data_IF_327873678490
#
_entry.id   IF_327873678490
#
_cell.length_a   1.000
_cell.length_b   1.000
_cell.length_c   1.000
_cell.angle_alpha   90.00
_cell.angle_beta   90.00
_cell.angle_gamma   90.00
#
_symmetry.space_group_name_H-M   'P 1'
#
loop_
_entity.id
_entity.type
_entity.pdbx_description
1 polymer ?
#
# COMPACT_ATOMS: atom_id res chain seq x y z
N UNK A 1 -12.41 4.61 -4.30
CA UNK A 1 -10.91 3.87 -4.25
C UNK A 1 -11.09 2.93 -2.77
N UNK A 2 -10.69 1.72 -3.12
CA UNK A 2 -10.49 1.08 -1.92
C UNK A 2 -9.51 1.49 -0.53
N UNK A 3 -8.49 2.30 -0.92
CA UNK A 3 -7.51 2.45 0.12
C UNK A 3 -7.99 3.80 1.05
N UNK A 4 -8.95 4.54 0.50
CA UNK A 4 -9.57 4.93 1.69
C UNK A 4 -10.70 4.32 2.83
N UNK A 5 -11.38 3.39 1.80
CA UNK A 5 -12.45 2.16 2.77
C UNK A 5 -11.31 1.49 3.43
N UNK A 6 -9.85 0.80 3.51
CA UNK A 6 -9.27 0.19 3.82
C UNK A 6 -8.73 1.01 5.07
N UNK A 7 -8.12 2.56 4.81
CA UNK A 7 -7.87 3.02 6.07
C UNK A 7 -8.70 3.37 6.80
N UNK A 8 -10.16 3.66 6.90
CA UNK A 8 -11.16 4.05 7.62
C UNK A 8 -11.44 2.86 8.63
N UNK A 9 -11.41 1.58 7.71
CA UNK A 9 -11.65 0.21 8.33
C UNK A 9 -10.59 -0.12 9.39
N UNK A 10 -9.67 -0.04 9.25
CA UNK A 10 -8.47 -0.04 9.74
C UNK A 10 -8.54 0.98 10.98
N UNK A 11 -8.38 2.26 10.82
CA UNK A 11 -8.87 3.40 11.81
C UNK A 11 -9.63 3.02 13.26
N UNK A 12 -10.65 2.34 12.62
CA UNK A 12 -11.70 2.51 13.54
C UNK A 12 -11.83 1.00 14.43
N UNK A 13 -10.60 0.40 14.11
CA UNK A 13 -10.28 -0.97 14.56
C UNK A 13 -9.05 -0.61 15.74
N UNK A 14 -7.87 0.20 15.23
CA UNK A 14 -6.46 0.28 16.23
C UNK A 14 -6.63 1.88 17.09
N UNK A 15 -7.70 3.02 16.24
CA UNK A 15 -8.10 3.92 17.44
C UNK A 15 -6.72 4.67 16.57
N UNK A 16 -5.82 4.50 16.05
CA UNK A 16 -4.53 5.00 15.87
C UNK A 16 -4.09 5.54 14.44
N UNK A 17 -3.62 6.48 14.36
CA UNK A 17 -3.82 7.09 12.59
C UNK A 17 -2.02 6.59 11.95
N UNK A 18 -1.16 6.31 13.42
CA UNK A 18 0.29 5.91 13.09
C UNK A 18 0.26 4.65 12.96
N UNK A 19 -0.78 3.97 13.48
CA UNK A 19 -0.59 2.36 12.97
C UNK A 19 -1.32 1.75 12.08
N UNK A 20 -2.32 2.08 11.95
CA UNK A 20 -3.26 2.25 10.61
C UNK A 20 -2.31 2.30 9.26
N UNK A 21 -1.09 3.35 9.34
CA UNK A 21 -0.43 3.90 8.36
C UNK A 21 0.40 3.02 8.09
N UNK A 22 1.18 2.58 9.46
CA UNK A 22 1.99 1.28 9.78
C UNK A 22 1.54 -0.03 8.72
N UNK A 23 -0.08 -0.49 9.17
CA UNK A 23 -0.40 -1.64 8.77
C UNK A 23 -0.56 -1.54 7.17
N UNK A 24 -1.26 -0.44 6.79
CA UNK A 24 -1.53 -0.49 5.19
C UNK A 24 -0.13 0.08 4.69
N UNK A 25 0.93 0.47 4.93
CA UNK A 25 2.36 0.84 4.41
C UNK A 25 2.90 -0.61 4.44
N UNK A 26 2.65 -1.61 4.91
CA UNK A 26 2.81 -3.19 5.02
C UNK A 26 2.42 -3.91 3.74
N UNK A 27 1.11 -3.87 3.72
CA UNK A 27 -0.39 -4.25 3.16
C UNK A 27 0.12 -3.92 1.38
N UNK A 28 0.55 -2.42 1.36
CA UNK A 28 0.97 -1.94 0.09
C UNK A 28 2.33 -2.58 -0.34
N UNK A 29 2.94 -2.96 0.03
CA UNK A 29 4.27 -3.28 -0.23
C UNK A 29 3.83 -5.25 -0.46
N UNK A 30 3.03 -5.82 0.24
CA UNK A 30 2.96 -7.27 -0.17
C UNK A 30 1.76 -7.27 -1.32
N UNK A 31 0.54 -6.53 -1.38
CA UNK A 31 -0.46 -6.68 -2.12
C UNK A 31 -0.72 -5.22 -3.22
N UNK A 32 -0.21 -4.52 -3.06
CA UNK A 32 -0.68 -2.96 -3.49
C UNK A 32 -2.43 -2.40 -3.11
N UNK A 33 -2.66 -3.13 -1.92
CA UNK A 33 -3.75 -2.91 -1.47
C UNK A 33 -4.83 -3.53 -1.98
N UNK A 34 -4.59 -4.76 -2.99
CA UNK A 34 -5.20 -5.51 -3.71
C UNK A 34 -5.79 -6.89 -3.24
N UNK A 35 -6.97 -6.65 -2.48
CA UNK A 35 -7.61 -8.53 -1.64
C UNK A 35 -7.35 -9.74 -2.78
N UNK A 36 -7.64 -9.01 -3.98
CA UNK A 36 -7.67 -10.70 -5.12
C UNK A 36 -6.05 -10.58 -5.51
N UNK A 37 -4.88 -10.25 -5.22
CA UNK A 37 -3.67 -10.29 -5.47
C UNK A 37 -3.55 -12.15 -5.34
N UNK A 38 -2.97 -12.67 -6.41
CA UNK A 38 -2.36 -14.38 -6.15
C UNK A 38 -1.06 -14.24 -6.73
N UNK A 39 -0.12 -14.17 -5.81
CA UNK A 39 1.36 -14.57 -6.15
C UNK A 39 1.77 -15.58 -6.50
N UNK A 40 2.08 -16.37 -7.74
CA UNK A 40 2.52 -17.54 -8.11
C UNK A 40 1.34 -18.22 -8.91
N UNK A 41 0.15 -17.40 -8.94
CA UNK A 41 -0.96 -17.59 -9.80
C UNK A 41 -0.47 -19.20 -10.66
N UNK A 42 0.40 -18.93 -11.90
CA UNK A 42 0.92 -20.05 -12.93
C UNK A 42 1.13 -21.45 -11.96
N UNK A 43 1.63 -21.36 -10.78
CA UNK A 43 1.92 -22.98 -10.42
C UNK A 43 0.29 -23.59 -10.14
N UNK A 44 -0.89 -22.59 -9.93
CA UNK A 44 -2.38 -23.28 -9.79
C UNK A 44 -3.07 -24.10 -10.62
N UNK A 45 -2.33 -23.81 -12.15
CA UNK A 45 -2.97 -24.34 -13.04
C UNK A 45 -4.23 -22.89 -13.51
N UNK A 46 -4.49 -22.15 -12.77
CA UNK A 46 -5.78 -20.83 -13.09
C UNK A 46 -5.44 -19.78 -14.07
N UNK A 47 -6.35 -19.56 -15.09
CA UNK A 47 -5.58 -18.44 -15.70
C UNK A 47 -6.03 -17.19 -15.55
N UNK A 48 -6.93 -16.99 -14.16
CA UNK A 48 -6.70 -15.57 -14.11
C UNK A 48 -7.23 -15.63 -11.85
N UNK A 49 -7.31 -14.81 -11.13
CA UNK A 49 -7.42 -14.43 -9.99
C UNK A 49 -8.74 -15.00 -9.66
N UNK A 50 -10.09 -14.48 -10.63
CA UNK A 50 -11.50 -15.08 -10.31
C UNK A 50 -11.63 -16.85 -10.61
N UNK A 51 -10.79 -17.53 -11.39
CA UNK A 51 -10.89 -18.21 -11.48
C UNK A 51 -10.27 -19.45 -10.36
N UNK A 52 -9.43 -18.64 -9.89
CA UNK A 52 -8.36 -19.33 -8.56
C UNK A 52 -9.50 -19.01 -7.26
N UNK A 53 -10.08 -17.93 -6.79
CA UNK A 53 -11.07 -17.93 -6.12
C UNK A 53 -12.11 -18.01 -6.24
N UNK A 54 -12.83 -18.34 -6.95
CA UNK A 54 -14.18 -19.22 -7.40
C UNK A 54 -14.12 -20.89 -6.67
N UNK A 55 -12.57 -21.01 -7.08
CA UNK A 55 -12.46 -22.60 -7.45
C UNK A 55 -12.04 -22.61 -5.60
N UNK A 56 -11.41 -21.54 -4.77
CA UNK A 56 -11.02 -21.76 -3.92
C UNK A 56 -12.51 -21.55 -3.02
N UNK A 57 -13.32 -20.94 -3.19
CA UNK A 57 -14.49 -20.75 -2.28
C UNK A 57 -15.59 -22.13 -2.42
N UNK A 58 -15.56 -22.56 -3.41
CA UNK A 58 -16.36 -23.62 -3.46
C UNK A 58 -15.81 -25.09 -3.63
N UNK A 59 -14.51 -24.84 -2.67
CA UNK A 59 -13.72 -25.94 -1.95
C UNK A 59 -12.98 -26.86 -3.02
N UNK A 60 -13.02 -26.87 -4.07
CA UNK A 60 -12.40 -27.91 -5.05
C UNK A 60 -10.95 -27.21 -5.19
N UNK A 61 -10.49 -26.47 -4.84
CA UNK A 61 -9.09 -26.35 -4.71
C UNK A 61 -8.62 -26.37 -3.47
N UNK A 62 -7.24 -26.94 -3.36
CA UNK A 62 -6.61 -26.86 -2.04
C UNK A 62 -5.99 -25.69 -1.74
N UNK A 63 -6.82 -24.72 -0.86
CA UNK A 63 -6.38 -23.39 -0.83
C UNK A 63 -5.14 -23.32 0.02
N UNK A 64 -5.55 -23.85 0.89
CA UNK A 64 -4.48 -23.83 2.16
C UNK A 64 -3.04 -24.40 1.60
N UNK A 65 -3.10 -25.54 1.08
CA UNK A 65 -1.39 -26.29 0.88
C UNK A 65 -0.92 -25.93 -0.35
N UNK A 66 -1.45 -24.99 -1.72
CA UNK A 66 -1.01 -24.93 -2.64
C UNK A 66 0.37 -24.27 -3.12
N UNK A 67 0.79 -23.47 -1.94
CA UNK A 67 2.37 -22.55 -2.01
C UNK A 67 1.76 -21.59 -2.62
N UNK A 68 0.95 -20.56 -3.20
CA UNK A 68 0.64 -19.61 -3.34
C UNK A 68 0.83 -18.32 -2.38
N UNK A 69 0.74 -17.46 -2.36
CA UNK A 69 0.67 -16.07 -1.63
C UNK A 69 -0.27 -15.38 -2.07
N UNK A 70 -1.72 -14.94 -1.20
CA UNK A 70 -3.03 -14.68 -1.50
C UNK A 70 -3.25 -13.51 -0.45
N UNK A 71 -3.98 -12.74 -1.30
CA UNK A 71 -4.63 -11.14 -1.13
C UNK A 71 -3.96 -9.94 -0.08
N UNK A 72 -4.97 -9.45 0.82
CA UNK A 72 -3.86 -8.05 1.07
C UNK A 72 -2.91 -8.58 2.12
N UNK A 73 -2.79 -9.28 2.78
CA UNK A 73 -1.44 -9.54 3.43
C UNK A 73 -0.72 -10.79 2.50
N UNK A 74 -1.00 -11.31 1.35
CA UNK A 74 -0.10 -12.07 1.07
C UNK A 74 0.34 -14.01 1.71
N UNK A 75 -1.14 -14.10 2.84
CA UNK A 75 -1.12 -15.33 3.19
C UNK A 75 -0.88 -16.35 2.57
N UNK A 76 0.32 -17.02 2.58
CA UNK A 76 1.21 -18.36 1.75
C UNK A 76 1.12 -19.10 3.17
N UNK A 77 1.47 -19.35 4.24
CA UNK A 77 1.36 -20.21 5.47
C UNK A 77 -0.04 -21.39 5.30
N UNK A 78 -0.10 -22.04 5.50
CA UNK A 78 -1.24 -23.19 5.38
C UNK A 78 -2.28 -23.23 6.65
N UNK A 79 -1.34 -22.85 7.77
CA UNK A 79 -2.37 -22.40 9.11
C UNK A 79 -3.00 -21.22 9.14
N UNK A 80 -2.37 -19.97 8.53
CA UNK A 80 -2.63 -18.80 8.24
C UNK A 80 -3.85 -18.81 6.97
N UNK A 81 -3.70 -19.62 5.51
CA UNK A 81 -4.23 -18.84 4.90
C UNK A 81 -5.78 -20.41 4.88
N UNK A 82 -5.70 -21.07 5.43
CA UNK A 82 -6.77 -22.24 6.09
C UNK A 82 -7.42 -21.30 6.90
N UNK A 83 -7.19 -20.86 8.02
CA UNK A 83 -7.87 -20.13 8.68
C UNK A 83 -8.72 -18.51 8.23
N UNK A 84 -8.23 -18.02 7.06
CA UNK A 84 -8.81 -16.89 6.06
C UNK A 84 -9.36 -17.73 5.20
N UNK A 85 -9.62 -18.70 4.95
CA UNK A 85 -10.92 -19.73 4.20
C UNK A 85 -11.83 -20.27 5.40
N UNK A 86 -11.39 -20.75 6.17
CA UNK A 86 -12.65 -20.79 7.45
C UNK A 86 -13.55 -19.99 7.51
N UNK A 87 -12.99 -18.43 7.74
CA UNK A 87 -13.54 -17.35 8.36
C UNK A 87 -14.38 -16.70 7.24
N UNK A 88 -13.75 -16.70 5.65
CA UNK A 88 -14.35 -16.86 5.14
C UNK A 88 -15.78 -17.60 4.89
N UNK A 89 -15.64 -18.63 4.90
CA UNK A 89 -16.36 -19.54 4.99
C UNK A 89 -18.25 -19.27 5.80
N UNK A 90 -17.53 -18.87 7.48
CA UNK A 90 -18.06 -18.61 8.70
C UNK A 90 -18.67 -17.59 8.44
N UNK A 91 -18.83 -16.48 7.70
CA UNK A 91 -18.61 -15.43 7.17
C UNK A 91 -20.04 -15.60 5.78
N UNK A 92 -19.74 -16.21 5.42
CA UNK A 92 -20.68 -16.52 3.98
C UNK A 92 -20.36 -15.46 2.81
N UNK A 93 -18.96 -15.30 3.18
CA UNK A 93 -18.22 -14.39 1.64
C UNK A 93 -17.22 -15.07 1.24
N UNK A 94 -16.87 -14.58 0.16
CA UNK A 94 -15.63 -15.34 -0.72
C UNK A 94 -14.25 -14.85 -0.05
N UNK A 95 -13.48 -15.38 -0.21
CA UNK A 95 -12.13 -14.95 0.15
C UNK A 95 -11.27 -14.14 -0.41
N UNK A 96 -11.85 -13.90 -1.56
CA UNK A 96 -11.77 -12.17 -2.58
C UNK A 96 -11.65 -11.17 -1.76
N UNK A 97 -13.26 -11.16 -1.04
CA UNK A 97 -13.94 -10.06 -0.71
C UNK A 97 -12.61 -9.53 0.52
N UNK A 98 -12.92 -8.21 -0.05
CA UNK A 98 -11.77 -7.11 0.52
C UNK A 98 -12.40 -7.01 2.13
N UNK A 99 -13.54 -6.83 2.46
CA UNK A 99 -14.08 -6.46 4.14
C UNK A 99 -14.29 -7.78 4.92
N UNK A 100 -13.69 -9.14 4.19
CA UNK A 100 -13.35 -10.18 5.30
C UNK A 100 -12.30 -10.43 5.62
N UNK A 101 -11.15 -10.39 4.60
CA UNK A 101 -9.92 -9.75 4.43
C UNK A 101 -9.34 -9.21 5.73
N UNK A 102 -9.65 -7.82 5.57
CA UNK A 102 -9.58 -6.51 6.72
C UNK A 102 -9.80 -7.08 8.04
N UNK A 103 -11.28 -7.89 7.96
CA UNK A 103 -11.82 -8.37 9.57
C UNK A 103 -11.25 -9.73 10.29
N UNK A 104 -10.58 -10.58 8.64
CA UNK A 104 -9.56 -11.27 9.50
C UNK A 104 -8.54 -10.95 9.69
N UNK A 105 -7.74 -10.03 9.38
CA UNK A 105 -6.53 -9.60 9.41
C UNK A 105 -6.32 -8.96 10.75
N UNK A 106 -7.12 -8.33 11.30
CA UNK A 106 -7.82 -7.32 12.34
C UNK A 106 -8.05 -8.71 13.39
N UNK A 107 -8.52 -10.14 13.45
CA UNK A 107 -8.62 -10.75 14.05
C UNK A 107 -7.69 -11.50 14.56
N UNK A 108 -6.65 -11.98 13.40
CA UNK A 108 -5.65 -12.47 13.50
C UNK A 108 -4.27 -12.23 13.93
N UNK A 109 -4.35 -10.06 13.75
CA UNK A 109 -3.66 -9.51 14.60
C UNK A 109 -3.83 -9.08 16.11
N UNK A 110 -5.18 -9.40 16.25
CA UNK A 110 -5.72 -8.82 17.26
C UNK A 110 -5.33 -9.97 18.70
N UNK A 111 -5.29 -11.61 18.12
CA UNK A 111 -5.41 -12.87 18.81
C UNK A 111 -4.09 -13.70 19.05
N UNK A 112 -3.74 -13.75 17.87
CA UNK A 112 -2.36 -14.21 17.44
C UNK A 112 -0.96 -13.80 17.69
N UNK A 113 -1.13 -12.20 16.68
CA UNK A 113 -0.37 -11.10 17.12
C UNK A 113 0.08 -10.15 17.91
N UNK A 114 -0.79 -10.98 19.50
CA UNK A 114 -1.22 -9.50 20.29
C UNK A 114 0.07 -8.50 20.38
N UNK A 115 1.23 -9.08 20.67
CA UNK A 115 2.26 -7.76 20.65
C UNK A 115 2.70 -7.20 19.35
N UNK A 116 2.35 -7.25 18.20
CA UNK A 116 2.05 -6.24 17.25
C UNK A 116 0.71 -5.45 16.94
N UNK A 117 -0.45 -6.07 17.55
CA UNK A 117 -1.73 -5.33 17.57
C UNK A 117 -1.19 -4.68 18.95
N UNK A 118 -0.73 -4.66 19.58
CA UNK A 118 -0.39 -3.50 20.51
C UNK A 118 0.65 -2.43 20.19
N UNK A 119 1.71 -2.76 19.48
CA UNK A 119 2.28 -2.16 18.79
C UNK A 119 1.39 -0.88 17.78
N UNK A 120 0.85 -1.15 17.13
CA UNK A 120 -0.40 -0.28 16.12
C UNK A 120 -1.18 0.45 16.82
N UNK A 121 -2.07 -0.15 17.75
CA UNK A 121 -2.67 0.41 18.46
C UNK A 121 -2.29 1.67 19.39
N UNK A 122 -1.10 1.42 19.79
CA UNK A 122 -0.22 2.23 20.86
C UNK A 122 0.89 3.06 20.25
N UNK A 123 0.77 3.25 19.20
CA UNK A 123 2.11 3.92 17.60
C UNK A 123 2.23 5.07 17.70
N UNK A 124 3.51 5.35 18.39
CA UNK A 124 3.77 6.93 18.38
C UNK A 124 4.45 7.23 16.95
N UNK A 125 5.19 6.96 16.43
CA UNK A 125 5.12 6.57 15.18
C UNK A 125 5.45 5.53 13.82
N UNK A 126 5.29 6.46 12.67
CA UNK A 126 4.71 5.08 11.94
C UNK A 126 6.28 4.32 11.65
N UNK A 127 7.62 4.48 11.45
CA UNK A 127 8.69 3.31 11.35
C UNK A 127 8.56 2.65 12.15
N UNK A 128 8.68 2.73 13.27
CA UNK A 128 8.49 1.47 14.58
C UNK A 128 7.55 0.46 14.43
N UNK A 129 6.17 1.21 14.56
CA UNK A 129 5.16 0.55 14.28
C UNK A 129 5.67 -0.22 12.63
N UNK A 130 5.53 0.26 11.77
CA UNK A 130 5.92 -0.59 10.40
C UNK A 130 6.84 -1.48 10.27
N UNK A 131 7.76 -1.58 11.33
CA UNK A 131 8.96 -2.43 11.16
C UNK A 131 8.60 -3.18 12.23
N UNK A 132 7.59 -3.28 13.34
CA UNK A 132 7.13 -4.02 13.52
C UNK A 132 6.25 -5.07 13.08
N UNK A 133 4.90 -4.53 12.08
CA UNK A 133 4.31 -5.43 11.42
C UNK A 133 5.15 -6.28 10.47
N UNK A 134 6.12 -5.58 9.92
CA UNK A 134 7.20 -6.33 8.65
C UNK A 134 7.83 -7.86 9.18
N UNK A 135 8.27 -7.34 10.39
CA UNK A 135 9.39 -8.32 11.48
C UNK A 135 8.63 -9.55 11.58
N UNK A 136 6.97 -9.09 12.32
CA UNK A 136 6.93 -10.02 13.17
C UNK A 136 5.47 -10.63 12.76
N UNK A 137 4.67 -9.98 12.24
CA UNK A 137 3.30 -10.07 11.49
C UNK A 137 3.92 -11.00 9.59
N UNK A 138 4.28 -10.00 8.79
CA UNK A 138 4.52 -10.20 7.57
C UNK A 138 5.74 -11.32 7.40
N UNK A 139 6.26 -11.10 8.00
CA UNK A 139 7.96 -11.86 8.15
C UNK A 139 8.17 -11.98 6.61
N UNK A 140 8.93 -11.09 5.73
CA UNK A 140 8.91 -11.40 4.13
C UNK A 140 10.63 -11.96 4.59
N UNK A 141 10.56 -12.96 2.91
CA UNK A 141 12.31 -13.10 3.16
C UNK A 141 13.30 -12.21 3.26
N UNK A 142 12.84 -10.72 2.81
CA UNK A 142 13.87 -9.74 2.67
C UNK A 142 13.08 -8.81 4.33
N UNK A 143 14.27 -8.49 5.17
CA UNK A 143 14.62 -7.14 6.20
C UNK A 143 15.58 -6.77 5.77
N UNK A 144 16.04 -6.16 4.88
CA UNK A 144 16.81 -4.54 4.73
C UNK A 144 16.47 -3.37 5.30
N UNK A 145 17.19 -2.56 5.62
CA UNK A 145 17.04 -0.93 6.12
C UNK A 145 16.17 -0.53 4.60
N UNK A 146 16.05 -1.03 3.61
CA UNK A 146 15.93 -0.27 2.43
C UNK A 146 13.83 -0.97 2.29
N UNK A 147 13.99 -2.51 2.77
CA UNK A 147 12.55 -2.82 2.67
C UNK A 147 11.67 -2.32 3.93
N UNK A 148 12.56 -2.17 5.13
CA UNK A 148 11.40 -1.47 6.25
C UNK A 148 11.73 0.20 5.35
N UNK A 149 12.37 1.05 5.24
CA UNK A 149 12.29 2.71 5.00
C UNK A 149 11.03 2.53 3.84
N UNK A 150 11.08 1.45 2.88
CA UNK A 150 9.88 1.71 2.02
C UNK A 150 8.72 1.09 2.41
N UNK A 151 8.52 0.52 3.29
CA UNK A 151 6.89 0.13 3.89
C UNK A 151 6.68 1.01 4.79
N UNK A 152 7.38 1.92 5.32
CA UNK A 152 7.52 2.89 6.66
C UNK A 152 7.23 4.17 5.58
N UNK A 153 7.54 4.57 4.12
CA UNK A 153 7.08 5.76 3.52
C UNK A 153 5.68 5.22 2.67
N UNK A 154 5.48 4.03 2.81
CA UNK A 154 4.04 4.03 2.12
C UNK A 154 3.29 3.88 3.14
N UNK A 155 3.52 4.11 4.17
CA UNK A 155 2.71 4.47 5.65
C UNK A 155 2.75 5.88 5.88
N UNK A 156 3.88 6.77 5.14
CA UNK A 156 3.54 8.02 5.57
C UNK A 156 3.01 8.28 4.55
N UNK A 157 2.85 8.36 3.25
CA UNK A 157 2.24 8.58 2.21
C UNK A 157 0.62 8.68 2.24
N UNK A 158 0.30 7.61 3.30
CA UNK A 158 -1.15 6.90 3.56
C UNK A 158 -1.85 8.03 4.37
N UNK A 159 -0.66 7.92 5.33
CA UNK A 159 -0.89 8.87 6.33
C UNK A 159 -1.15 10.51 6.16
N UNK A 160 -0.46 10.88 5.18
CA UNK A 160 -1.17 12.55 4.72
C UNK A 160 -1.67 12.26 4.20
N UNK A 161 -1.82 11.20 3.33
CA UNK A 161 -3.63 11.06 2.08
C UNK A 161 -4.93 11.16 3.65
N UNK A 162 -5.06 10.09 4.44
CA UNK A 162 -5.90 10.12 5.26
C UNK A 162 -6.10 10.29 6.70
N UNK A 163 -4.71 10.46 7.06
CA UNK A 163 -4.64 10.15 8.80
C UNK A 163 -4.23 11.49 9.50
N UNK A 164 -3.84 12.55 8.34
CA UNK A 164 -4.04 13.81 8.99
C UNK A 164 -5.82 14.57 9.02
N UNK A 165 -6.53 14.68 10.06
CA UNK A 165 -7.58 15.46 10.12
C UNK A 165 -7.67 16.24 9.19
N UNK A 166 -8.63 16.62 9.17
CA UNK A 166 -9.05 18.09 8.29
C UNK A 166 -8.06 19.40 9.19
N UNK A 167 -6.72 19.16 8.71
CA UNK A 167 -6.04 20.25 9.07
C UNK A 167 -6.55 21.22 7.40
N UNK A 168 -7.07 22.79 8.22
CA UNK A 168 -7.00 23.38 7.31
C UNK A 168 -5.49 23.34 6.90
N UNK A 169 -5.55 23.30 5.56
CA UNK A 169 -3.85 22.66 5.06
C UNK A 169 -2.89 23.40 6.36
N UNK A 170 -1.87 22.59 7.17
CA UNK A 170 -1.37 23.20 7.26
C UNK A 170 0.00 24.50 6.72
N UNK A 171 -0.56 25.44 7.82
CA UNK A 171 0.28 26.98 6.64
C UNK A 171 1.47 26.43 6.19
N UNK A 172 1.40 26.13 4.86
CA UNK A 172 2.93 25.49 4.46
C UNK A 172 4.03 26.28 4.39
N UNK A 173 5.15 25.64 4.59
CA UNK A 173 6.06 26.32 4.95
C UNK A 173 5.67 27.82 3.77
N UNK A 174 5.55 28.58 4.53
CA UNK A 174 5.27 29.86 4.10
C UNK A 174 5.22 29.94 2.70
N UNK A 175 4.27 30.30 1.69
CA UNK A 175 4.52 30.07 0.33
C UNK A 175 5.93 30.99 -0.34
N UNK A 176 7.30 30.09 -0.66
CA UNK A 176 7.98 31.57 -1.80
C UNK A 176 7.31 31.03 -2.40
N UNK A 177 6.06 31.76 -3.14
CA UNK A 177 5.04 32.08 -3.99
C UNK A 177 4.82 31.08 -4.85
N UNK A 178 5.17 30.05 -5.17
CA UNK A 178 5.18 29.00 -6.01
C UNK A 178 4.64 27.86 -5.86
N UNK A 179 3.23 27.41 -6.70
CA UNK A 179 2.53 26.60 -6.84
C UNK A 179 2.95 25.10 -6.96
N UNK A 180 2.56 24.57 -6.84
CA UNK A 180 3.12 22.64 -7.19
C UNK A 180 2.05 21.99 -7.67
N UNK A 181 2.28 20.99 -8.28
CA UNK A 181 1.53 19.71 -9.21
C UNK A 181 1.93 18.57 -8.50
N UNK A 182 1.02 18.18 -8.09
CA UNK A 182 1.10 16.70 -7.47
C UNK A 182 0.65 15.61 -8.69
N UNK A 183 1.29 14.74 -8.53
CA UNK A 183 1.38 13.47 -9.29
C UNK A 183 0.19 12.67 -8.82
N UNK A 184 -1.20 12.25 -9.25
CA UNK A 184 -2.23 11.29 -8.75
C UNK A 184 -1.75 9.90 -9.34
N UNK A 185 -1.09 9.79 -10.40
CA UNK A 185 -0.15 8.41 -10.40
C UNK A 185 0.97 8.58 -11.15
N UNK A 186 1.83 7.80 -11.59
CA UNK A 186 2.71 7.84 -12.62
C UNK A 186 2.63 8.69 -13.96
N UNK A 187 3.13 9.65 -14.10
CA UNK A 187 2.97 10.32 -15.43
C UNK A 187 4.67 10.54 -15.51
N UNK A 188 4.81 10.86 -16.78
CA UNK A 188 5.75 10.75 -17.74
C UNK A 188 5.92 12.54 -17.86
N UNK A 189 7.33 12.84 -17.18
CA UNK A 189 7.66 14.20 -17.94
C UNK A 189 7.94 14.54 -19.25
N UNK A 190 7.68 15.04 -20.13
CA UNK A 190 8.02 15.21 -21.52
C UNK A 190 8.96 16.66 -21.71
N UNK A 191 9.85 16.46 -22.85
CA UNK A 191 10.56 17.84 -23.31
C UNK A 191 9.75 19.25 -23.51
N UNK A 192 8.04 19.16 -23.67
CA UNK A 192 7.24 20.05 -24.12
C UNK A 192 6.23 19.42 -23.92
N UNK A 193 4.89 20.60 -24.49
CA UNK A 193 3.51 19.92 -24.00
C UNK A 193 2.81 19.34 -25.43
N UNK A 194 2.45 18.01 -25.08
CA UNK A 194 2.14 17.03 -26.39
C UNK A 194 2.72 15.70 -25.86
N UNK A 195 1.86 14.46 -26.58
CA UNK A 195 2.17 13.19 -26.01
C UNK A 195 3.13 12.76 -27.20
N UNK A 196 3.32 13.58 -28.39
CA UNK A 196 4.58 13.22 -29.11
C UNK A 196 6.07 13.90 -28.75
N UNK A 197 5.94 14.40 -27.90
CA UNK A 197 7.53 15.72 -27.41
C UNK A 197 7.81 14.41 -26.69
N UNK A 198 9.21 13.86 -26.84
CA UNK A 198 10.10 13.38 -25.90
C UNK A 198 9.75 12.47 -24.40
N UNK A 199 9.74 11.69 -23.84
CA UNK A 199 9.82 11.28 -22.19
C UNK A 199 11.63 11.98 -21.81
N UNK A 200 11.53 12.77 -21.21
CA UNK A 200 12.67 13.35 -20.18
C UNK A 200 13.07 12.33 -18.91
N UNK A 201 11.28 12.18 -18.17
CA UNK A 201 11.71 11.41 -16.83
C UNK A 201 10.10 10.76 -16.19
N UNK A 202 9.92 10.98 -15.32
CA UNK A 202 8.69 10.51 -14.68
C UNK A 202 8.41 10.66 -13.05
N UNK A 203 7.47 11.30 -12.97
CA UNK A 203 6.85 11.53 -11.50
C UNK A 203 6.13 9.85 -11.36
N UNK A 204 6.13 9.15 -10.14
CA UNK A 204 5.58 8.33 -9.50
C UNK A 204 4.21 9.13 -8.82
N UNK A 205 3.80 8.63 -8.55
CA UNK A 205 2.15 8.63 -7.42
C UNK A 205 2.89 9.11 -6.41
N UNK A 206 2.20 10.50 -6.15
CA UNK A 206 2.56 11.54 -5.07
C UNK A 206 3.81 12.18 -5.05
N UNK A 207 4.46 11.95 -5.89
CA UNK A 207 5.26 13.19 -6.14
C UNK A 207 4.97 14.21 -6.67
N UNK A 208 5.86 15.26 -5.99
CA UNK A 208 5.21 17.00 -5.81
C UNK A 208 6.46 17.63 -7.21
N UNK A 209 6.02 18.83 -7.86
CA UNK A 209 6.62 19.33 -8.44
C UNK A 209 6.46 20.43 -8.50
N UNK A 210 7.24 21.88 -8.98
CA UNK A 210 7.35 23.19 -8.36
C UNK A 210 6.04 23.55 -10.08
N UNK A 211 5.01 24.28 -10.26
CA UNK A 211 4.26 24.38 -11.27
C UNK A 211 4.84 25.57 -11.98
N UNK A 212 5.36 25.94 -12.98
CA UNK A 212 6.19 27.19 -13.67
C UNK A 212 5.06 27.40 -14.48
N UNK A 213 4.09 26.93 -15.00
CA UNK A 213 2.63 27.51 -15.79
C UNK A 213 2.28 26.01 -16.33
N UNK A 214 1.20 26.40 -17.29
CA UNK A 214 -0.05 25.58 -18.53
C UNK A 214 0.08 25.91 -19.25
N UNK A 215 0.06 24.89 -20.18
CA UNK A 215 0.23 25.32 -21.70
C UNK A 215 -0.70 23.77 -22.76
N UNK A 216 -1.07 24.03 -23.62
CA UNK A 216 -1.59 22.93 -24.25
C UNK A 216 -2.31 21.81 -23.48
N UNK A 217 -2.75 21.82 -22.26
CA UNK A 217 -3.65 21.01 -21.04
C UNK A 217 -2.55 20.32 -20.34
N UNK A 218 -1.27 20.74 -20.45
CA UNK A 218 0.11 20.21 -20.05
C UNK A 218 0.29 21.57 -18.71
N UNK A 219 0.37 20.88 -17.37
CA UNK A 219 1.11 21.65 -16.48
C UNK A 219 2.87 21.22 -17.20
N UNK A 220 3.66 22.81 -17.05
CA UNK A 220 4.87 23.62 -17.64
C UNK A 220 5.48 23.05 -15.85
N UNK A 221 6.72 22.19 -15.96
CA UNK A 221 7.31 21.83 -13.91
C UNK A 221 8.63 21.82 -14.28
N UNK A 222 9.36 22.68 -13.29
CA UNK A 222 10.71 22.50 -12.99
C UNK A 222 10.93 21.00 -12.60
N UNK A 223 11.92 20.35 -13.15
CA UNK A 223 12.40 18.61 -12.82
C UNK A 223 13.53 19.62 -11.94
N UNK A 224 13.75 18.08 -10.58
CA UNK A 224 14.61 18.28 -9.94
C UNK A 224 15.30 16.63 -9.86
N UNK A 225 16.60 16.78 -10.23
CA UNK A 225 17.86 15.42 -10.51
C UNK A 225 18.40 16.01 -8.82
N UNK A 226 18.42 14.64 -8.36
CA UNK A 226 19.33 14.35 -7.10
C UNK A 226 20.85 14.94 -7.58
N UNK A 227 21.06 15.97 -6.25
CA UNK A 227 22.11 16.54 -5.97
C UNK A 227 23.54 15.61 -6.11
N UNK A 228 23.14 14.12 -5.47
CA UNK A 228 24.47 13.09 -4.90
C UNK A 228 24.66 12.04 -6.08
N UNK A 229 23.40 12.41 -7.14
CA UNK A 229 23.93 11.82 -8.76
C UNK A 229 23.92 12.63 -9.71
N UNK A 230 24.26 13.92 -9.58
CA UNK A 230 24.19 14.79 -10.69
C UNK A 230 25.01 16.68 -10.01
N UNK A 231 25.80 16.94 -11.34
CA UNK A 231 27.08 17.88 -11.14
C UNK A 231 26.57 19.49 -11.71
N UNK A 232 26.72 20.07 -11.46
CA UNK A 232 26.34 21.46 -12.17
C UNK A 232 27.61 21.56 -12.87
N UNK A 233 26.98 21.62 -14.47
CA UNK A 233 28.22 22.11 -15.17
C UNK A 233 27.55 23.48 -15.32
N UNK A 234 28.70 24.31 -15.47
CA UNK A 234 28.41 25.86 -15.93
C UNK A 234 28.52 25.81 -17.95
#
# INVERSE_FOLDING_TARGET
>A
MNDEFIWNFLLSKTKNAYGTAAIMGNLMAESSLNARNVTGLKKTGYQSADQYILASDDEVHDFAHDGVAFGLAQWCYHTRKGGLQAYAKQTGRSVGDLQMQLEYLVKEMSQDYKSVWKAVTEAKDIRTASDTVMLKYEKPATTSEAAKKKRADYGKLLYVEYGMPDQEPSPAPKPSGKKMVRAKRQVNIRSGPGKKNPKIGELKSCDTVELIGEENGFYKVAAYVMKDFSEVIG
#
